data_IF_728278280654
#
_entry.id   IF_728278280654
#
_cell.length_a   1.000
_cell.length_b   1.000
_cell.length_c   1.000
_cell.angle_alpha   90.00
_cell.angle_beta   90.00
_cell.angle_gamma   90.00
#
_symmetry.space_group_name_H-M   'P 1'
#
loop_
_entity.id
_entity.type
_entity.pdbx_description
1 polymer ?
#
# COMPACT_ATOMS: atom_id res chain seq x y z
N UNK A 1 14.51 7.19 9.34
CA UNK A 1 15.17 6.31 8.67
C UNK A 1 15.00 5.19 9.40
N UNK A 2 14.65 4.56 10.45
CA UNK A 2 15.45 3.69 11.16
C UNK A 2 14.61 2.64 11.14
N UNK A 3 13.33 2.12 11.09
CA UNK A 3 12.61 1.48 10.67
C UNK A 3 13.16 0.02 9.30
N UNK A 4 13.81 0.89 8.55
CA UNK A 4 13.74 -0.12 7.06
C UNK A 4 14.74 -1.07 7.36
N UNK A 5 16.11 -0.16 8.20
CA UNK A 5 17.46 -1.62 8.48
C UNK A 5 17.64 -2.27 9.53
N UNK A 6 16.21 -1.83 10.66
CA UNK A 6 16.44 -2.57 11.76
C UNK A 6 16.30 -4.08 11.57
N UNK A 7 14.71 -4.14 10.77
CA UNK A 7 14.45 -5.78 10.92
C UNK A 7 15.29 -6.79 9.66
N UNK A 8 15.84 -5.52 9.01
CA UNK A 8 17.22 -6.28 8.23
C UNK A 8 17.96 -7.07 8.97
N UNK A 9 18.84 -5.75 10.04
CA UNK A 9 20.26 -6.58 10.95
C UNK A 9 19.65 -7.70 12.16
N UNK A 10 18.32 -7.57 12.25
CA UNK A 10 17.60 -8.68 12.63
C UNK A 10 17.70 -9.47 12.16
N UNK A 11 17.56 -10.00 10.99
CA UNK A 11 18.00 -10.94 10.28
C UNK A 11 19.15 -11.62 10.22
N UNK A 12 20.00 -11.26 10.77
CA UNK A 12 21.68 -11.54 10.79
C UNK A 12 21.95 -12.35 11.98
N UNK A 13 21.36 -11.47 13.03
CA UNK A 13 21.38 -12.38 14.67
C UNK A 13 20.12 -13.10 14.95
N UNK A 14 19.13 -12.55 14.80
CA UNK A 14 17.66 -13.08 15.02
C UNK A 14 17.27 -13.83 14.31
N UNK A 15 17.29 -14.63 13.07
CA UNK A 15 16.33 -14.46 11.18
C UNK A 15 14.68 -14.94 11.85
N UNK A 16 14.50 -15.58 12.87
CA UNK A 16 13.16 -16.18 12.88
C UNK A 16 12.56 -14.77 13.37
N UNK A 17 12.79 -14.09 14.46
CA UNK A 17 12.40 -12.13 14.84
C UNK A 17 12.47 -11.29 13.76
N UNK A 18 13.40 -11.54 13.04
CA UNK A 18 13.67 -10.75 11.98
C UNK A 18 12.58 -10.64 10.64
N UNK A 19 12.55 -11.91 10.45
CA UNK A 19 11.09 -12.18 9.30
C UNK A 19 9.72 -12.26 9.77
N UNK A 20 9.41 -11.88 11.39
CA UNK A 20 8.36 -11.59 11.93
C UNK A 20 7.84 -10.41 11.99
N UNK A 21 9.09 -9.60 11.95
CA UNK A 21 8.80 -8.34 12.06
C UNK A 21 8.59 -7.76 10.90
N UNK A 22 9.24 -8.29 9.77
CA UNK A 22 9.09 -7.57 8.55
C UNK A 22 7.55 -8.17 7.70
N UNK A 23 7.27 -9.47 8.57
CA UNK A 23 5.74 -10.15 8.11
C UNK A 23 5.04 -9.03 8.64
N UNK A 24 4.83 -8.42 9.94
CA UNK A 24 3.70 -7.76 10.42
C UNK A 24 3.68 -6.65 10.43
N UNK A 25 4.81 -5.77 9.59
CA UNK A 25 5.19 -4.14 9.83
C UNK A 25 5.98 -3.85 8.70
N UNK A 26 6.70 -4.24 7.68
CA UNK A 26 7.11 -3.85 6.25
C UNK A 26 6.25 -3.30 5.64
N UNK A 27 6.14 -2.66 5.06
CA UNK A 27 5.56 -1.76 3.68
C UNK A 27 6.29 -2.41 2.61
N UNK A 28 5.47 -3.23 1.26
CA UNK A 28 5.96 -3.95 0.62
C UNK A 28 7.10 -2.86 -0.38
N UNK A 29 6.67 -1.46 -0.37
CA UNK A 29 7.18 -0.63 -1.19
C UNK A 29 8.63 -0.61 -0.80
N UNK A 30 8.56 -0.71 0.29
CA UNK A 30 9.95 -0.45 1.18
C UNK A 30 10.75 -1.49 1.20
N UNK A 31 10.20 -2.65 1.30
CA UNK A 31 11.06 -3.97 0.95
C UNK A 31 11.48 -4.10 -0.38
N UNK A 32 10.41 -3.98 -1.50
CA UNK A 32 10.81 -3.79 -3.05
C UNK A 32 12.21 -2.65 -2.64
N UNK A 33 11.90 -1.55 -2.36
CA UNK A 33 13.07 -0.59 -2.44
C UNK A 33 14.39 -1.19 -2.04
N UNK A 34 14.91 -2.09 -0.58
CA UNK A 34 15.64 -2.32 -0.21
C UNK A 34 16.28 -3.69 -0.78
N UNK A 35 15.31 -4.34 -1.35
CA UNK A 35 15.42 -5.85 -2.74
C UNK A 35 16.36 -5.26 -3.95
N UNK A 36 15.78 -3.88 -4.02
CA UNK A 36 16.37 -3.46 -5.74
C UNK A 36 17.94 -2.91 -5.46
N UNK A 37 17.54 -1.76 -3.99
CA UNK A 37 18.95 -1.09 -4.07
C UNK A 37 20.27 -2.30 -3.39
N UNK A 38 19.84 -3.33 -2.93
CA UNK A 38 20.91 -4.48 -2.36
C UNK A 38 20.90 -5.19 -3.83
N UNK A 39 20.27 -5.23 -4.91
CA UNK A 39 20.50 -6.13 -6.29
C UNK A 39 21.66 -5.38 -6.93
N UNK A 40 21.48 -4.05 -7.29
CA UNK A 40 21.80 -2.87 -7.69
C UNK A 40 23.56 -2.58 -7.44
N UNK A 41 23.60 -2.76 -6.06
CA UNK A 41 24.60 -2.73 -5.23
C UNK A 41 25.47 -4.52 -5.68
N UNK A 42 24.88 -5.41 -5.78
CA UNK A 42 25.85 -6.66 -6.08
C UNK A 42 25.98 -6.89 -7.80
N UNK A 43 25.23 -6.11 -8.20
CA UNK A 43 25.14 -6.32 -9.73
C UNK A 43 26.82 -5.65 -9.98
N UNK A 44 26.31 -4.35 -9.35
CA UNK A 44 27.38 -3.04 -9.66
C UNK A 44 29.45 -3.86 -8.91
N UNK A 45 29.04 -4.29 -7.80
CA UNK A 45 30.29 -5.14 -7.36
C UNK A 45 30.75 -5.99 -8.83
N UNK A 46 29.54 -6.94 -8.73
CA UNK A 46 30.34 -8.01 -10.02
C UNK A 46 30.77 -7.72 -11.17
N UNK A 47 30.21 -6.73 -12.18
CA UNK A 47 30.49 -5.53 -13.08
C UNK A 47 31.56 -4.38 -12.96
N UNK A 48 31.83 -4.56 -11.53
CA UNK A 48 32.87 -3.32 -11.21
C UNK A 48 33.81 -3.36 -11.93
N UNK A 49 35.11 -4.80 -12.04
CA UNK A 49 35.74 -4.46 -13.15
C UNK A 49 35.76 -4.56 -14.50
N UNK A 50 35.09 -4.55 -15.26
CA UNK A 50 34.33 -4.06 -16.24
C UNK A 50 34.21 -2.79 -16.53
N UNK A 51 33.58 -1.83 -15.73
CA UNK A 51 32.77 -0.76 -15.23
C UNK A 51 34.13 0.11 -15.34
N UNK A 52 35.30 -0.31 -13.92
CA UNK A 52 36.93 0.60 -14.13
C UNK A 52 37.18 0.71 -15.43
N UNK A 53 37.29 -0.16 -16.02
CA UNK A 53 38.14 -0.45 -17.34
C UNK A 53 37.03 0.30 -18.55
N UNK A 54 35.94 1.30 -18.16
CA UNK A 54 35.74 2.05 -18.97
C UNK A 54 35.07 3.20 -18.43
N UNK A 55 35.69 3.76 -17.31
CA UNK A 55 35.40 4.97 -16.72
C UNK A 55 36.06 6.09 -17.96
N UNK A 56 36.47 6.00 -18.51
CA UNK A 56 37.41 6.77 -20.05
C UNK A 56 36.12 7.48 -21.07
N UNK A 57 34.74 7.17 -20.63
CA UNK A 57 33.30 7.85 -21.72
C UNK A 57 31.95 7.48 -21.64
N UNK A 58 31.79 6.73 -20.48
CA UNK A 58 30.63 6.32 -20.03
C UNK A 58 29.80 6.05 -18.72
N UNK A 59 30.29 6.65 -17.57
CA UNK A 59 30.02 6.42 -16.34
C UNK A 59 27.79 6.42 -16.72
N UNK A 60 27.52 7.24 -17.21
CA UNK A 60 25.78 7.48 -16.44
C UNK A 60 24.86 5.89 -16.99
N UNK A 61 25.44 5.50 -17.82
CA UNK A 61 25.15 4.38 -18.69
C UNK A 61 25.15 3.25 -17.92
N UNK A 62 26.12 3.01 -17.15
CA UNK A 62 26.53 1.64 -16.35
C UNK A 62 25.98 1.41 -15.06
N UNK A 63 25.49 2.60 -14.62
CA UNK A 63 24.24 2.91 -13.47
C UNK A 63 23.06 2.08 -13.88
N UNK A 64 22.69 3.02 -14.87
CA UNK A 64 21.30 2.86 -15.32
C UNK A 64 21.01 1.51 -15.94
N UNK A 65 21.79 0.70 -16.51
CA UNK A 65 21.62 -0.39 -16.85
C UNK A 65 21.71 -1.27 -15.67
N UNK A 66 22.78 -1.46 -14.64
CA UNK A 66 22.34 -2.24 -13.04
C UNK A 66 21.50 -1.94 -12.71
N UNK A 67 20.55 -0.29 -12.81
CA UNK A 67 19.64 -0.41 -12.02
C UNK A 67 18.10 -1.09 -13.47
N UNK A 68 18.56 -1.37 -13.93
CA UNK A 68 17.65 -2.23 -15.23
C UNK A 68 17.73 -3.92 -14.78
N UNK A 69 18.88 -4.28 -14.45
CA UNK A 69 19.16 -5.51 -14.33
C UNK A 69 18.64 -5.67 -12.93
N UNK A 70 18.88 -5.06 -12.24
CA UNK A 70 18.32 -5.14 -10.80
C UNK A 70 16.41 -5.09 -10.97
N UNK A 71 16.39 -4.39 -11.78
CA UNK A 71 14.92 -4.61 -11.53
C UNK A 71 14.36 -5.72 -12.34
N UNK A 72 15.25 -6.45 -13.57
CA UNK A 72 14.55 -7.61 -14.44
C UNK A 72 14.80 -9.02 -13.54
N UNK A 73 15.47 -8.76 -12.62
CA UNK A 73 15.94 -9.86 -11.74
C UNK A 73 15.29 -10.07 -10.56
N UNK A 74 14.42 -8.67 -9.81
CA UNK A 74 13.21 -9.33 -8.52
C UNK A 74 11.91 -9.19 -9.35
N UNK A 75 11.87 -9.20 -10.92
CA UNK A 75 10.29 -9.04 -11.68
C UNK A 75 9.98 -10.41 -11.36
N UNK A 76 10.84 -11.72 -12.06
CA UNK A 76 10.13 -12.76 -11.61
C UNK A 76 9.97 -13.22 -10.43
N UNK A 77 10.96 -12.68 -9.15
CA UNK A 77 10.62 -13.09 -8.05
C UNK A 77 9.18 -12.70 -7.08
N UNK A 78 8.76 -11.33 -7.95
CA UNK A 78 7.79 -10.77 -7.93
C UNK A 78 6.08 -11.35 -8.54
N UNK A 79 6.42 -11.62 -9.67
CA UNK A 79 5.44 -12.53 -10.47
C UNK A 79 4.97 -13.56 -10.75
N UNK A 80 5.85 -14.29 -9.99
CA UNK A 80 6.26 -16.05 -10.31
C UNK A 80 6.55 -16.66 -9.28
N UNK A 81 7.72 -16.29 -8.31
CA UNK A 81 7.90 -17.21 -7.42
C UNK A 81 7.18 -16.70 -6.17
N UNK A 82 6.86 -15.71 -5.96
CA UNK A 82 5.88 -15.31 -4.69
C UNK A 82 4.65 -15.63 -5.14
N UNK A 83 3.86 -15.93 -6.48
CA UNK A 83 2.41 -16.30 -6.15
C UNK A 83 2.33 -17.86 -6.41
N UNK A 84 3.61 -18.57 -6.85
CA UNK A 84 3.67 -19.88 -6.39
C UNK A 84 4.04 -20.28 -5.19
N UNK A 85 4.90 -19.67 -4.37
CA UNK A 85 4.50 -19.81 -2.79
C UNK A 85 3.31 -19.78 -2.22
N UNK A 86 2.49 -18.98 -2.72
CA UNK A 86 1.19 -18.46 -1.64
C UNK A 86 0.26 -20.37 -2.59
N UNK A 87 0.57 -20.13 -3.70
CA UNK A 87 -0.60 -21.48 -4.34
C UNK A 87 0.55 -22.92 -3.80
N UNK A 88 1.36 -23.02 -3.35
CA UNK A 88 1.70 -24.43 -2.86
C UNK A 88 1.42 -24.26 -1.69
N UNK A 89 1.60 -23.02 -0.97
CA UNK A 89 1.24 -22.89 0.56
C UNK A 89 -0.50 -23.29 0.35
N UNK A 90 -1.04 -22.57 -0.26
CA UNK A 90 -2.83 -22.90 0.12
C UNK A 90 -2.59 -24.45 -0.46
N UNK A 91 -2.36 -25.37 -1.37
CA UNK A 91 -2.19 -26.45 -1.43
C UNK A 91 -2.31 -27.75 -0.20
N UNK A 92 -1.15 -27.29 0.43
CA UNK A 92 -1.26 -28.05 1.55
C UNK A 92 -2.20 -27.79 2.64
N UNK A 93 -2.75 -26.99 3.04
CA UNK A 93 -4.02 -26.11 4.38
C UNK A 93 -5.04 -25.82 3.45
N UNK A 94 -5.39 -25.77 1.86
CA UNK A 94 -6.73 -25.24 1.67
C UNK A 94 -7.28 -24.23 2.52
N UNK A 95 -6.81 -23.27 2.58
CA UNK A 95 -7.25 -21.89 3.47
C UNK A 95 -8.21 -21.63 2.95
N UNK A 96 -8.08 -20.93 1.48
CA UNK A 96 -8.84 -20.23 0.58
C UNK A 96 -9.23 -20.59 -0.57
N UNK A 97 -9.80 -19.80 -1.40
CA UNK A 97 -9.71 -19.86 -2.80
C UNK A 97 -8.55 -18.96 -3.33
N UNK A 98 -7.80 -20.02 -4.10
CA UNK A 98 -6.33 -18.97 -4.63
C UNK A 98 -6.27 -17.72 -4.87
N UNK A 99 -7.07 -17.01 -5.75
CA UNK A 99 -7.51 -15.62 -5.51
C UNK A 99 -7.43 -14.59 -4.08
N UNK A 100 -8.02 -15.32 -3.13
CA UNK A 100 -8.52 -14.90 -2.05
C UNK A 100 -7.12 -14.48 -1.40
N UNK A 101 -6.42 -15.79 -1.50
CA UNK A 101 -5.06 -16.05 -0.11
C UNK A 101 -3.86 -15.40 -0.93
N UNK A 102 -4.04 -15.08 -2.57
CA UNK A 102 -3.02 -13.74 -3.17
C UNK A 102 -3.22 -12.86 -2.38
N UNK A 103 -4.92 -12.17 -2.41
CA UNK A 103 -5.42 -10.74 -2.23
C UNK A 103 -4.90 -10.37 -0.83
N UNK A 104 -4.74 -11.83 0.03
CA UNK A 104 -4.41 -11.67 1.53
C UNK A 104 -3.12 -11.57 1.99
N UNK A 105 -2.32 -12.39 1.27
CA UNK A 105 -1.14 -12.86 1.59
C UNK A 105 0.23 -12.29 0.86
N UNK A 106 -0.08 -11.85 -0.12
CA UNK A 106 0.83 -11.61 -1.40
C UNK A 106 1.21 -10.23 -0.59
N UNK A 107 1.44 -9.24 -0.05
CA UNK A 107 2.19 -8.20 0.59
C UNK A 107 3.06 -8.73 1.46
N UNK A 108 2.85 -9.72 2.62
CA UNK A 108 3.31 -10.29 4.08
C UNK A 108 4.53 -11.11 2.88
N UNK A 109 4.19 -11.83 2.10
CA UNK A 109 5.15 -12.81 1.36
C UNK A 109 6.17 -11.98 0.32
N UNK A 110 5.31 -11.30 -0.45
CA UNK A 110 6.48 -10.46 -1.13
C UNK A 110 7.43 -9.39 -0.34
N UNK A 111 7.17 -9.22 0.81
CA UNK A 111 8.16 -8.27 1.49
C UNK A 111 9.08 -8.85 2.36
N UNK A 112 8.11 -10.18 2.87
CA UNK A 112 9.78 -11.37 3.48
C UNK A 112 10.36 -11.60 2.24
N UNK A 113 10.06 -12.04 1.51
CA UNK A 113 10.71 -12.74 -0.22
C UNK A 113 11.89 -11.97 -0.61
N UNK A 114 11.33 -10.67 -0.50
CA UNK A 114 12.48 -9.16 -0.37
C UNK A 114 13.67 -8.54 0.37
N UNK A 115 13.10 -8.88 1.36
CA UNK A 115 14.16 -8.75 2.91
C UNK A 115 14.51 -9.97 1.85
N UNK A 116 14.51 -11.23 2.58
CA UNK A 116 15.51 -12.50 1.64
C UNK A 116 16.54 -12.36 0.73
N UNK A 117 15.83 -11.64 0.02
CA UNK A 117 16.82 -11.62 -1.53
C UNK A 117 17.87 -10.44 -1.31
N UNK A 118 17.23 -9.29 -0.17
CA UNK A 118 18.33 -7.79 0.20
C UNK A 118 19.58 -9.05 1.37
N UNK A 119 18.76 -9.22 1.92
CA UNK A 119 20.07 -10.46 2.40
C UNK A 119 21.26 -10.88 2.45
N UNK A 120 20.54 -11.60 1.24
CA UNK A 120 21.48 -12.75 0.47
C UNK A 120 22.23 -12.15 -0.77
N UNK A 121 21.73 -10.91 -1.27
CA UNK A 121 22.93 -9.95 -1.88
C UNK A 121 23.72 -9.26 -0.98
N UNK A 122 23.25 -8.75 0.39
CA UNK A 122 24.85 -8.28 1.23
C UNK A 122 25.58 -9.26 1.88
N UNK A 123 25.31 -10.70 2.03
CA UNK A 123 26.12 -11.55 2.51
C UNK A 123 26.71 -12.38 0.89
N UNK A 124 26.13 -11.95 0.05
CA UNK A 124 27.00 -12.43 -1.23
C UNK A 124 28.40 -11.54 -1.18
N UNK A 125 28.22 -10.30 -1.59
CA UNK A 125 29.07 -9.37 -1.34
C UNK A 125 30.84 -9.40 -1.04
N UNK A 126 30.52 -9.99 0.24
CA UNK A 126 31.47 -9.85 1.34
C UNK A 126 32.06 -11.28 0.96
N UNK A 127 31.08 -12.48 0.82
CA UNK A 127 31.41 -13.92 0.17
C UNK A 127 32.38 -13.73 -0.71
N UNK A 128 31.92 -13.06 -1.61
CA UNK A 128 32.48 -13.20 -3.09
C UNK A 128 34.08 -12.07 -2.96
N UNK A 129 33.99 -11.23 -2.08
CA UNK A 129 35.01 -10.50 -2.17
C UNK A 129 36.25 -11.48 -1.58
N UNK A 130 36.07 -12.39 -0.70
CA UNK A 130 36.85 -13.36 -0.03
C UNK A 130 37.22 -14.56 -0.96
N UNK A 131 36.36 -15.19 -2.10
CA UNK A 131 36.64 -15.98 -3.06
C UNK A 131 37.51 -15.61 -4.10
N UNK A 132 37.09 -14.27 -4.03
CA UNK A 132 38.36 -13.67 -5.56
C UNK A 132 39.71 -13.56 -4.71
N UNK A 133 39.43 -13.31 -3.16
CA UNK A 133 41.04 -12.93 -2.98
C UNK A 133 41.64 -14.28 -2.57
N UNK A 134 41.32 -15.35 -2.27
CA UNK A 134 41.84 -16.64 -1.97
C UNK A 134 41.69 -17.42 -3.22
N UNK A 135 42.08 -16.79 -4.80
CA UNK A 135 42.06 -17.44 -6.07
C UNK A 135 40.86 -18.33 -5.66
N UNK A 136 40.12 -18.73 -5.17
CA UNK A 136 39.16 -20.16 -5.19
C UNK A 136 38.30 -19.88 -6.47
N UNK A 137 37.74 -18.98 -7.20
CA UNK A 137 36.90 -18.23 -8.06
C UNK A 137 37.91 -19.06 -9.57
N UNK A 138 39.21 -18.79 -9.58
CA UNK A 138 40.09 -19.03 -10.56
C UNK A 138 40.63 -20.66 -11.08
N UNK A 139 40.44 -21.15 -9.35
CA UNK A 139 40.85 -22.49 -8.98
C UNK A 139 40.04 -23.60 -9.35
N UNK A 140 38.65 -23.15 -9.10
CA UNK A 140 37.31 -23.60 -9.40
C UNK A 140 37.12 -23.55 -10.55
N UNK A 141 37.17 -22.10 -11.77
CA UNK A 141 36.83 -22.35 -12.64
C UNK A 141 37.84 -23.21 -13.73
N UNK A 142 38.48 -23.15 -13.65
CA UNK A 142 40.16 -24.16 -14.33
C UNK A 142 39.64 -25.20 -13.93
N UNK A 143 39.10 -26.20 -12.64
CA UNK A 143 38.91 -27.31 -12.12
C UNK A 143 37.57 -28.02 -12.95
N UNK A 144 36.54 -26.93 -12.96
CA UNK A 144 35.69 -27.34 -13.96
C UNK A 144 35.81 -27.13 -15.51
N UNK A 145 36.37 -26.73 -15.84
CA UNK A 145 36.52 -26.46 -17.62
C UNK A 145 37.60 -27.83 -17.78
N UNK A 146 38.42 -28.13 -17.05
CA UNK A 146 39.18 -29.47 -17.10
C UNK A 146 38.11 -30.60 -17.17
N UNK A 147 37.05 -30.73 -15.96
CA UNK A 147 35.89 -31.43 -15.89
C UNK A 147 35.72 -32.02 -17.06
N UNK A 148 34.93 -30.72 -17.78
CA UNK A 148 33.96 -30.33 -18.89
C UNK A 148 35.08 -30.83 -20.34
N UNK A 149 36.30 -30.46 -20.41
CA UNK A 149 37.62 -30.99 -21.23
C UNK A 149 37.02 -32.51 -21.50
N UNK A 150 37.74 -32.97 -20.22
CA UNK A 150 37.37 -35.04 -20.64
C UNK A 150 35.54 -35.20 -21.05
N UNK A 151 34.94 -34.91 -20.29
CA UNK A 151 33.65 -35.15 -20.28
C UNK A 151 33.27 -35.08 -22.36
N UNK A 152 33.93 -34.14 -22.70
CA UNK A 152 33.43 -33.39 -23.81
C UNK A 152 34.22 -34.23 -24.90
N UNK A 153 35.12 -34.72 -24.68
CA UNK A 153 36.46 -35.50 -25.57
C UNK A 153 36.73 -36.85 -25.37
N UNK A 154 35.98 -37.52 -24.23
CA UNK A 154 35.69 -38.96 -23.79
C UNK A 154 35.45 -39.07 -23.09
N UNK A 155 34.79 -40.75 -22.86
CA UNK A 155 34.10 -41.27 -21.72
C UNK A 155 35.20 -41.20 -20.67
N UNK A 156 34.33 -40.84 -19.46
CA UNK A 156 35.41 -40.64 -18.21
C UNK A 156 36.18 -41.75 -17.76
N UNK A 157 37.39 -42.16 -17.49
CA UNK A 157 38.41 -42.96 -16.90
C UNK A 157 38.52 -43.09 -15.38
N UNK A 158 38.60 -44.34 -14.96
CA UNK A 158 39.01 -44.08 -13.44
C UNK A 158 39.94 -43.35 -12.49
N UNK A 159 40.56 -43.01 -13.72
CA UNK A 159 42.11 -41.84 -13.03
C UNK A 159 41.61 -40.46 -13.51
N UNK A 160 40.24 -40.40 -14.24
CA UNK A 160 40.21 -38.56 -14.48
C UNK A 160 39.19 -38.95 -13.16
N UNK A 161 38.48 -39.60 -12.57
CA UNK A 161 37.78 -39.67 -11.23
C UNK A 161 38.08 -38.45 -10.13
N UNK A 162 39.12 -38.32 -9.42
CA UNK A 162 39.33 -37.07 -8.37
C UNK A 162 39.11 -35.78 -8.87
N UNK A 163 39.70 -35.94 -10.15
CA UNK A 163 39.48 -34.28 -11.15
C UNK A 163 37.90 -33.60 -11.00
N UNK A 164 37.35 -34.90 -11.26
CA UNK A 164 35.89 -34.95 -11.62
C UNK A 164 35.29 -34.58 -9.78
N UNK A 165 35.30 -34.86 -8.87
CA UNK A 165 35.44 -35.15 -7.72
C UNK A 165 35.55 -33.45 -7.20
N UNK A 166 37.52 -33.30 -7.63
CA UNK A 166 37.52 -32.04 -6.97
C UNK A 166 36.74 -30.38 -8.10
N UNK A 167 36.48 -30.50 -9.00
CA UNK A 167 35.42 -29.85 -10.11
C UNK A 167 34.04 -29.70 -9.60
N UNK A 168 33.40 -30.64 -9.08
CA UNK A 168 31.74 -31.28 -8.47
C UNK A 168 32.13 -30.71 -7.03
N UNK A 169 32.99 -30.56 -6.19
CA UNK A 169 33.16 -29.79 -4.76
C UNK A 169 33.90 -28.30 -4.80
N UNK A 170 34.47 -28.08 -5.80
CA UNK A 170 34.97 -26.77 -6.01
C UNK A 170 33.27 -25.69 -6.65
N UNK A 171 32.29 -26.84 -7.61
CA UNK A 171 31.56 -26.29 -8.48
C UNK A 171 30.43 -25.95 -7.14
N UNK A 172 30.28 -26.96 -6.17
CA UNK A 172 29.34 -26.88 -5.19
C UNK A 172 29.61 -25.88 -3.94
N UNK A 173 31.03 -25.08 -3.75
CA UNK A 173 31.65 -24.10 -3.38
C UNK A 173 31.21 -22.70 -3.72
N UNK A 174 31.40 -22.97 -4.92
CA UNK A 174 30.77 -21.73 -5.88
C UNK A 174 29.06 -21.52 -5.90
N UNK A 175 28.21 -22.27 -5.61
CA UNK A 175 26.74 -22.45 -5.58
C UNK A 175 26.72 -22.09 -4.50
N UNK A 176 27.39 -22.45 -3.28
CA UNK A 176 27.35 -21.89 -1.76
C UNK A 176 27.51 -20.93 -1.65
N UNK A 177 28.11 -19.58 -2.48
CA UNK A 177 28.39 -18.58 -2.41
C UNK A 177 27.27 -17.63 -2.98
N UNK A 178 27.16 -17.83 -3.68
CA UNK A 178 25.71 -17.53 -4.97
C UNK A 178 24.46 -17.04 -4.13
N UNK A 179 24.49 -15.79 -4.61
CA UNK A 179 23.05 -14.99 -4.09
C UNK A 179 21.50 -15.50 -4.46
N UNK A 180 21.31 -16.20 -5.15
CA UNK A 180 20.57 -17.44 -5.07
C UNK A 180 20.43 -18.19 -4.06
N UNK A 181 21.45 -19.21 -3.85
CA UNK A 181 21.41 -20.23 -2.91
C UNK A 181 21.71 -19.84 -1.79
N UNK A 182 21.92 -18.61 -1.28
CA UNK A 182 21.63 -17.26 0.46
C UNK A 182 20.13 -17.39 -0.15
N UNK A 183 19.66 -16.72 -0.76
CA UNK A 183 18.20 -16.16 -1.05
C UNK A 183 17.24 -17.61 -0.67
N UNK A 184 17.72 -18.67 -1.37
CA UNK A 184 16.67 -19.93 -0.96
C UNK A 184 16.45 -19.73 0.56
N UNK A 185 17.76 -20.05 1.19
CA UNK A 185 18.00 -19.87 2.80
C UNK A 185 16.94 -19.26 3.20
N UNK A 186 17.36 -18.14 3.33
CA UNK A 186 16.57 -17.25 3.58
C UNK A 186 14.90 -16.95 4.04
N UNK A 187 14.42 -17.62 2.30
CA UNK A 187 12.96 -17.51 1.96
C UNK A 187 12.62 -18.98 2.44
N UNK A 188 13.29 -19.77 2.75
CA UNK A 188 12.84 -20.62 3.52
C UNK A 188 12.46 -20.49 5.19
N UNK A 189 12.82 -19.80 5.84
CA UNK A 189 12.85 -18.64 7.06
C UNK A 189 11.55 -17.96 6.69
N UNK A 190 11.53 -17.34 6.01
CA UNK A 190 10.80 -16.30 5.33
C UNK A 190 9.42 -17.26 5.11
N UNK A 191 9.45 -18.02 4.18
CA UNK A 191 7.96 -18.69 4.14
C UNK A 191 7.33 -19.63 5.74
N UNK A 192 8.21 -20.15 6.58
CA UNK A 192 7.95 -20.37 7.44
C UNK A 192 7.55 -19.91 8.25
N UNK A 193 7.64 -18.34 8.51
CA UNK A 193 7.65 -17.83 9.47
C UNK A 193 5.95 -17.02 9.09
N UNK A 194 5.92 -16.70 8.07
CA UNK A 194 4.24 -16.02 7.38
C UNK A 194 2.93 -16.85 7.51
N UNK A 195 3.42 -18.40 6.86
CA UNK A 195 2.73 -19.01 7.18
C UNK A 195 2.65 -20.43 8.14
N UNK A 196 3.52 -19.76 9.03
CA UNK A 196 3.87 -20.81 10.77
C UNK A 196 4.09 -22.58 10.47
N UNK A 197 4.62 -22.66 9.08
CA UNK A 197 5.15 -24.30 8.67
C UNK A 197 5.80 -24.92 9.64
N UNK A 198 5.74 -26.31 10.04
CA UNK A 198 7.14 -27.00 9.95
C UNK A 198 8.36 -26.91 9.14
N UNK A 199 9.22 -26.71 9.39
CA UNK A 199 10.99 -26.67 8.65
C UNK A 199 11.01 -27.57 7.31
N UNK A 200 10.76 -28.57 7.42
CA UNK A 200 10.27 -29.44 5.99
C UNK A 200 9.23 -28.83 5.35
N UNK A 201 8.05 -29.04 5.59
CA UNK A 201 6.74 -27.79 4.52
C UNK A 201 7.18 -26.85 3.81
N UNK A 202 8.17 -25.96 4.93
CA UNK A 202 8.81 -24.36 4.49
C UNK A 202 10.13 -24.61 3.39
N UNK A 203 10.88 -25.82 3.13
CA UNK A 203 11.77 -26.61 2.74
C UNK A 203 11.50 -26.82 1.40
N UNK A 204 10.43 -27.87 1.28
CA UNK A 204 9.17 -28.37 0.01
C UNK A 204 9.05 -27.22 -0.94
N UNK A 205 7.87 -26.19 -0.36
CA UNK A 205 7.42 -25.21 -0.84
C UNK A 205 8.31 -24.04 -1.30
N UNK A 206 9.55 -23.52 -0.71
CA UNK A 206 10.35 -23.23 -1.33
C UNK A 206 11.10 -23.78 -2.76
N UNK A 207 12.01 -24.83 -2.36
CA UNK A 207 12.42 -25.64 -3.36
C UNK A 207 11.29 -25.85 -4.44
N UNK A 208 9.90 -26.16 -4.54
CA UNK A 208 9.37 -26.64 -5.81
C UNK A 208 9.07 -25.36 -6.39
N UNK A 209 8.65 -24.17 -5.67
CA UNK A 209 8.64 -22.90 -6.54
C UNK A 209 9.45 -22.58 -6.76
N UNK A 210 11.12 -22.74 -6.29
CA UNK A 210 12.09 -22.55 -7.14
C UNK A 210 11.96 -22.69 -8.51
N UNK A 211 12.36 -24.22 -8.73
CA UNK A 211 12.01 -24.85 -9.79
C UNK A 211 11.11 -24.90 -10.60
N UNK A 212 9.96 -24.65 -10.18
CA UNK A 212 9.00 -24.21 -11.65
C UNK A 212 8.70 -22.69 -11.82
N UNK A 213 9.37 -22.02 -11.17
CA UNK A 213 9.86 -20.26 -11.15
C UNK A 213 11.01 -20.08 -12.00
N UNK A 214 12.42 -20.76 -12.21
CA UNK A 214 12.62 -20.86 -13.14
C UNK A 214 12.83 -20.87 -14.49
N UNK A 215 12.35 -21.55 -15.13
CA UNK A 215 11.90 -22.12 -16.54
C UNK A 215 11.00 -20.84 -16.99
N UNK A 216 9.75 -20.74 -16.10
CA UNK A 216 8.83 -19.83 -16.07
C UNK A 216 9.23 -17.98 -16.06
N UNK A 217 10.44 -17.52 -15.71
CA UNK A 217 11.15 -16.66 -15.38
C UNK A 217 11.97 -16.01 -16.48
N UNK A 218 12.23 -16.76 -17.35
CA UNK A 218 13.25 -17.09 -18.79
C UNK A 218 12.14 -16.85 -19.61
N UNK A 219 10.91 -17.48 -19.51
CA UNK A 219 9.52 -16.70 -20.46
C UNK A 219 9.37 -15.34 -20.29
N UNK A 220 9.17 -15.19 -18.95
CA UNK A 220 8.85 -13.89 -18.51
C UNK A 220 10.20 -12.85 -19.15
N UNK A 221 11.32 -12.91 -18.94
CA UNK A 221 12.39 -11.71 -18.98
C UNK A 221 12.65 -12.06 -20.77
N UNK A 222 11.96 -12.96 -21.43
CA UNK A 222 11.68 -12.99 -22.91
C UNK A 222 10.59 -11.93 -23.42
N UNK A 223 9.62 -12.28 -22.71
CA UNK A 223 8.49 -11.49 -22.86
C UNK A 223 8.81 -9.93 -22.74
N UNK A 224 9.01 -9.64 -21.20
CA UNK A 224 8.74 -8.49 -20.91
C UNK A 224 9.92 -7.48 -21.22
N UNK A 225 11.48 -8.13 -21.35
CA UNK A 225 12.91 -7.99 -21.17
C UNK A 225 12.35 -6.69 -22.13
N UNK A 226 12.13 -6.30 -23.37
CA UNK A 226 11.65 -5.40 -24.20
C UNK A 226 10.69 -4.29 -23.42
N UNK A 227 9.49 -4.76 -22.67
CA UNK A 227 8.83 -3.92 -22.38
C UNK A 227 9.81 -2.64 -21.12
N UNK A 228 11.03 -3.50 -20.37
CA UNK A 228 11.18 -3.00 -19.52
C UNK A 228 12.52 -2.63 -19.70
N UNK A 229 13.43 -2.57 -20.86
CA UNK A 229 14.06 -1.76 -21.70
C UNK A 229 13.97 -0.68 -22.41
N UNK A 230 12.93 -0.68 -22.34
CA UNK A 230 11.99 0.87 -23.23
C UNK A 230 11.19 2.45 -22.09
N UNK A 231 12.39 3.32 -22.18
CA UNK A 231 12.12 4.36 -21.15
C UNK A 231 10.77 4.85 -20.91
N UNK A 232 10.12 4.79 -21.89
CA UNK A 232 8.62 5.29 -22.37
C UNK A 232 7.36 4.26 -22.17
N UNK A 233 7.93 3.26 -22.15
CA UNK A 233 6.75 2.03 -21.54
C UNK A 233 6.89 2.06 -19.62
N UNK A 234 8.28 1.77 -19.57
CA UNK A 234 8.29 2.22 -18.13
C UNK A 234 7.60 3.79 -17.37
N UNK A 235 7.83 4.26 -18.04
CA UNK A 235 6.91 5.47 -17.90
C UNK A 235 5.56 5.28 -17.64
N UNK A 236 4.66 5.29 -18.94
CA UNK A 236 3.56 4.37 -18.80
C UNK A 236 2.80 3.72 -18.42
N UNK A 237 3.84 2.46 -18.00
CA UNK A 237 3.39 1.88 -16.80
C UNK A 237 3.60 2.39 -15.39
N UNK A 238 4.40 3.45 -14.84
CA UNK A 238 4.44 4.20 -13.76
C UNK A 238 3.28 4.99 -13.74
N UNK A 239 2.69 5.89 -14.80
CA UNK A 239 1.66 6.42 -14.57
C UNK A 239 0.63 5.30 -14.02
N UNK A 240 0.18 4.36 -14.85
CA UNK A 240 -1.48 3.42 -14.05
C UNK A 240 -0.92 3.11 -13.08
N UNK A 241 0.02 2.09 -12.89
CA UNK A 241 0.48 1.86 -11.69
C UNK A 241 0.55 2.69 -10.64
N UNK A 242 0.53 3.97 -10.82
CA UNK A 242 0.76 4.80 -9.68
C UNK A 242 -0.55 5.15 -8.83
N UNK A 243 -1.47 5.05 -9.51
CA UNK A 243 -3.07 5.06 -9.01
C UNK A 243 -3.01 4.21 -8.12
N UNK A 244 -2.88 2.77 -8.52
CA UNK A 244 -3.17 1.46 -8.05
C UNK A 244 -2.15 1.38 -6.59
N UNK A 245 -0.91 2.51 -6.70
CA UNK A 245 0.05 1.83 -5.71
C UNK A 245 -0.64 3.07 -4.54
N UNK A 246 -0.78 3.77 -5.20
CA UNK A 246 -1.27 4.97 -3.87
C UNK A 246 -2.91 4.28 -3.27
N UNK A 247 -3.65 3.93 -4.04
CA UNK A 247 -4.68 3.00 -3.10
C UNK A 247 -4.58 2.09 -2.30
N UNK A 248 -3.43 1.38 -3.13
CA UNK A 248 -2.79 0.23 -2.09
C UNK A 248 -2.61 0.13 -1.16
N UNK A 249 -1.40 1.75 -0.69
CA UNK A 249 -0.79 2.25 0.06
C UNK A 249 -1.52 3.01 1.60
N UNK A 250 -2.93 3.91 0.70
CA UNK A 250 -4.15 3.94 1.66
C UNK A 250 -4.51 3.24 2.03
N UNK A 251 -4.61 1.80 1.46
CA UNK A 251 -5.67 0.84 2.17
C UNK A 251 -4.57 0.05 3.38
N UNK A 252 -3.13 -0.23 3.05
CA UNK A 252 -2.23 -0.56 4.12
C UNK A 252 -2.38 0.61 5.21
N UNK A 253 -2.16 1.83 5.12
CA UNK A 253 -2.07 3.00 6.18
C UNK A 253 -3.43 2.46 7.12
N UNK A 254 -4.63 2.65 6.64
CA UNK A 254 -5.77 2.58 6.69
C UNK A 254 -6.20 1.65 7.88
N UNK A 255 -5.38 0.06 7.70
CA UNK A 255 -5.22 -1.24 8.47
C UNK A 255 -4.27 -1.15 9.32
N UNK A 256 -3.03 -0.14 9.09
CA UNK A 256 -2.00 -0.03 10.04
C UNK A 256 -2.90 1.10 11.63
N UNK A 257 -2.83 2.04 10.67
CA UNK A 257 -4.00 3.14 11.82
C UNK A 257 -4.91 2.23 12.42
N UNK A 258 -5.98 1.58 12.43
CA UNK A 258 -6.75 0.65 12.86
C UNK A 258 -6.49 -0.54 13.48
N UNK A 259 -5.49 -0.90 13.74
CA UNK A 259 -4.59 -2.06 14.47
C UNK A 259 -4.26 -1.01 15.88
N UNK A 260 -3.39 -0.13 15.12
CA UNK A 260 -3.03 1.23 16.33
C UNK A 260 -3.66 1.51 17.22
N UNK A 261 -5.24 2.36 16.47
CA UNK A 261 -6.19 2.62 17.53
C UNK A 261 -7.01 1.64 18.17
N UNK A 262 -7.17 0.12 17.62
CA UNK A 262 -7.60 -1.13 18.49
C UNK A 262 -6.82 -0.98 19.30
N UNK A 263 -5.47 -1.52 19.37
CA UNK A 263 -4.21 -1.08 20.91
C UNK A 263 -4.43 -0.06 21.58
N UNK A 264 -4.08 0.72 21.34
CA UNK A 264 -4.98 1.86 22.01
C UNK A 264 -5.94 1.98 22.85
N UNK A 265 -6.96 1.48 22.19
CA UNK A 265 -8.34 1.49 23.05
C UNK A 265 -8.35 0.22 23.75
N UNK A 266 -7.46 -0.45 23.58
CA UNK A 266 -7.63 -1.63 24.56
C UNK A 266 -6.19 -1.63 25.78
N UNK A 267 -5.25 -0.77 25.57
CA UNK A 267 -4.71 -0.95 26.43
C UNK A 267 -5.49 0.35 27.25
N UNK A 268 -5.53 1.50 26.84
CA UNK A 268 -6.44 2.47 27.56
C UNK A 268 -7.98 2.61 27.20
N UNK A 269 -8.61 2.04 27.54
CA UNK A 269 -10.22 2.12 27.90
C UNK A 269 -10.85 3.43 28.17
N UNK A 270 -9.89 4.47 28.20
CA UNK A 270 -10.47 5.99 28.48
C UNK A 270 -10.17 7.33 27.57
N UNK A 271 -8.98 6.21 26.47
CA UNK A 271 -8.73 7.38 25.25
C UNK A 271 -9.36 7.43 24.66
N UNK A 272 -10.20 8.76 24.59
CA UNK A 272 -11.37 9.58 23.86
C UNK A 272 -11.04 9.50 21.74
N UNK A 273 -9.53 10.06 21.76
CA UNK A 273 -9.42 10.15 20.40
C UNK A 273 -9.02 8.49 19.66
N UNK A 274 -8.38 7.39 20.74
CA UNK A 274 -8.68 5.89 20.11
C UNK A 274 -10.18 5.88 19.27
N UNK A 275 -11.12 5.81 20.30
CA UNK A 275 -12.44 5.60 19.94
C UNK A 275 -12.81 6.45 18.51
N UNK A 276 -12.68 7.97 18.71
CA UNK A 276 -13.05 8.70 17.40
C UNK A 276 -12.38 8.21 16.20
N UNK A 277 -11.11 8.09 16.18
CA UNK A 277 -10.39 7.55 14.63
C UNK A 277 -10.74 6.18 14.53
N UNK A 278 -11.09 5.27 15.46
CA UNK A 278 -11.71 4.01 15.07
C UNK A 278 -13.41 3.89 14.27
N UNK A 279 -13.92 5.06 15.20
CA UNK A 279 -14.91 5.48 14.41
C UNK A 279 -15.02 6.13 12.96
N UNK A 280 -14.08 6.96 12.87
CA UNK A 280 -13.97 7.20 11.62
C UNK A 280 -13.27 6.26 10.28
N UNK A 281 -12.58 5.36 10.91
CA UNK A 281 -12.20 4.29 10.09
C UNK A 281 -13.88 3.56 9.85
N UNK A 282 -14.48 3.10 10.25
CA UNK A 282 -15.82 1.69 10.77
C UNK A 282 -16.50 3.25 9.43
N UNK A 283 -16.68 4.84 9.51
CA UNK A 283 -17.92 5.23 9.08
C UNK A 283 -17.13 5.21 7.59
N UNK A 284 -15.66 5.17 6.74
CA UNK A 284 -15.37 5.09 5.66
C UNK A 284 -15.74 3.81 5.48
N UNK A 285 -15.81 2.26 6.35
CA UNK A 285 -16.29 1.11 5.23
C UNK A 285 -17.62 1.30 5.56
N UNK A 286 -18.06 2.17 5.64
CA UNK A 286 -19.94 2.52 5.98
C UNK A 286 -20.51 1.50 6.72
N UNK A 287 -19.48 1.34 7.87
CA UNK A 287 -20.40 0.05 9.01
C UNK A 287 -20.63 0.93 10.13
N UNK A 288 -22.07 1.87 9.83
CA UNK A 288 -22.59 3.01 10.22
C UNK A 288 -22.86 2.61 11.76
N UNK A 289 -23.12 1.48 12.26
CA UNK A 289 -23.66 1.40 13.44
C UNK A 289 -22.32 0.93 14.59
N UNK A 290 -20.88 0.47 13.88
CA UNK A 290 -20.25 0.21 14.68
C UNK A 290 -19.26 1.84 14.93
N UNK A 291 -19.19 2.69 13.90
CA UNK A 291 -19.13 4.21 13.63
C UNK A 291 -19.71 4.55 14.97
N UNK A 292 -21.08 4.45 14.81
CA UNK A 292 -21.75 5.20 16.04
C UNK A 292 -21.29 4.57 17.27
N UNK A 293 -21.62 3.48 17.77
CA UNK A 293 -20.81 3.19 19.23
C UNK A 293 -19.35 3.49 19.37
N UNK A 294 -18.82 3.56 18.54
CA UNK A 294 -17.41 4.09 18.30
C UNK A 294 -16.99 5.62 19.23
N UNK A 295 -17.96 6.25 18.33
CA UNK A 295 -18.29 7.87 18.36
C UNK A 295 -19.09 8.24 19.85
N UNK A 296 -19.66 7.51 20.11
CA UNK A 296 -21.00 7.13 21.77
C UNK A 296 -19.78 7.01 22.70
N UNK A 297 -19.15 6.14 22.16
CA UNK A 297 -17.96 6.05 23.59
C UNK A 297 -16.77 6.78 23.34
N UNK A 298 -16.92 7.20 22.54
CA UNK A 298 -15.75 8.67 22.46
C UNK A 298 -16.20 10.02 23.53
N UNK A 299 -17.60 10.30 23.25
CA UNK A 299 -18.45 11.00 24.23
C UNK A 299 -18.53 10.74 25.64
N UNK A 300 -18.46 9.54 25.27
CA UNK A 300 -18.30 9.28 27.13
C UNK A 300 -17.11 8.96 28.37
N UNK A 301 -16.15 9.36 27.20
CA UNK A 301 -14.81 8.90 27.73
C UNK A 301 -14.64 10.50 28.49
N UNK A 302 -14.96 11.55 26.64
CA UNK A 302 -14.51 12.56 27.05
C UNK A 302 -15.81 13.52 26.13
N UNK A 303 -16.45 14.28 27.18
CA UNK A 303 -17.43 14.90 26.67
C UNK A 303 -17.37 15.75 26.15
N UNK A 304 -15.81 16.56 25.99
CA UNK A 304 -15.60 17.93 24.93
C UNK A 304 -14.84 17.52 23.83
N UNK A 305 -15.37 16.42 22.93
CA UNK A 305 -15.41 16.05 22.18
C UNK A 305 -16.10 16.17 21.13
N UNK A 306 -16.00 17.37 20.67
CA UNK A 306 -17.09 18.04 19.72
C UNK A 306 -16.99 17.56 18.38
N UNK A 307 -15.68 17.01 17.68
CA UNK A 307 -16.07 16.31 16.23
C UNK A 307 -16.71 14.82 16.63
N UNK A 308 -16.76 14.46 17.53
CA UNK A 308 -17.67 13.33 17.70
C UNK A 308 -19.22 12.95 17.65
N UNK A 309 -19.58 13.95 18.33
CA UNK A 309 -20.80 14.73 18.09
C UNK A 309 -21.24 15.48 16.74
N UNK A 310 -20.34 15.85 15.83
CA UNK A 310 -20.86 16.16 14.76
C UNK A 310 -20.81 14.93 14.05
N UNK A 311 -20.04 13.76 13.94
CA UNK A 311 -20.17 13.03 13.28
C UNK A 311 -21.14 12.11 13.60
N UNK A 312 -21.89 11.60 14.74
CA UNK A 312 -23.10 11.28 15.20
C UNK A 312 -24.11 11.55 14.51
N UNK A 313 -23.93 13.24 14.57
CA UNK A 313 -25.48 14.03 13.77
C UNK A 313 -25.39 13.66 12.72
N UNK A 314 -24.12 13.54 11.54
CA UNK A 314 -24.33 13.10 10.16
C UNK A 314 -24.58 11.50 10.08
N UNK A 315 -24.39 10.80 10.93
CA UNK A 315 -24.86 9.59 11.39
C UNK A 315 -26.51 9.59 11.04
N UNK A 316 -27.13 9.89 12.36
CA UNK A 316 -28.55 10.29 12.22
C UNK A 316 -29.07 11.04 11.62
N UNK A 317 -28.58 11.74 10.40
CA UNK A 317 -28.97 12.58 9.20
C UNK A 317 -29.26 10.83 8.26
N UNK A 318 -27.82 10.99 8.20
CA UNK A 318 -28.23 9.48 7.10
C UNK A 318 -29.32 8.47 7.33
N UNK A 319 -29.17 8.03 8.60
CA UNK A 319 -30.51 6.97 9.38
C UNK A 319 -31.82 7.72 9.21
N UNK A 320 -31.91 8.88 9.00
CA UNK A 320 -32.99 9.12 8.83
C UNK A 320 -33.54 9.63 10.04
N UNK A 321 -33.10 9.65 11.36
CA UNK A 321 -33.14 10.03 12.74
C UNK A 321 -32.76 11.44 12.71
N UNK A 322 -33.61 12.15 12.30
CA UNK A 322 -33.96 13.79 12.16
C UNK A 322 -33.58 14.36 13.55
N UNK A 323 -34.81 14.52 14.59
CA UNK A 323 -34.70 15.00 15.71
C UNK A 323 -33.30 14.48 16.57
N UNK A 324 -32.66 13.46 16.24
CA UNK A 324 -31.22 12.97 17.22
C UNK A 324 -30.17 13.79 16.23
N UNK A 325 -30.09 13.74 14.57
CA UNK A 325 -29.55 14.74 14.01
C UNK A 325 -29.49 16.09 14.55
N UNK A 326 -30.60 16.43 14.87
CA UNK A 326 -30.26 18.51 15.51
C UNK A 326 -29.55 18.53 16.52
N UNK A 327 -30.33 17.47 17.46
CA UNK A 327 -29.74 17.52 19.04
C UNK A 327 -28.07 17.75 18.98
N UNK A 328 -27.89 16.29 17.99
CA UNK A 328 -26.06 15.98 18.47
C UNK A 328 -25.42 17.36 17.44
N UNK A 329 -25.93 17.66 16.77
CA UNK A 329 -24.86 19.20 15.76
C UNK A 329 -25.10 20.13 17.00
N UNK A 330 -27.08 20.27 17.98
CA UNK A 330 -27.06 21.62 18.51
C UNK A 330 -25.30 21.73 20.03
N UNK A 331 -25.36 20.27 20.52
CA UNK A 331 -23.90 20.39 20.63
C UNK A 331 -23.00 20.63 20.40
N UNK A 332 -22.61 20.76 19.27
CA UNK A 332 -21.26 20.95 18.60
C UNK A 332 -21.57 22.82 18.20
N UNK A 333 -22.40 23.13 18.06
CA UNK A 333 -22.60 25.19 17.84
C UNK A 333 -22.49 25.18 19.51
N UNK A 334 -23.22 24.55 20.00
CA UNK A 334 -22.96 24.81 21.91
C UNK A 334 -21.65 25.49 22.37
N UNK A 335 -20.76 24.00 21.83
CA UNK A 335 -19.51 24.45 22.34
C UNK A 335 -18.19 24.62 21.51
N UNK A 336 -18.68 24.46 20.18
CA UNK A 336 -17.62 25.01 19.33
C UNK A 336 -18.02 26.23 18.70
N UNK A 337 -18.45 27.56 18.80
CA UNK A 337 -19.04 28.38 17.83
C UNK A 337 -18.58 28.85 16.56
N UNK A 338 -16.93 28.32 16.62
CA UNK A 338 -15.96 28.75 15.46
C UNK A 338 -16.42 27.46 14.09
N UNK A 339 -16.50 26.22 15.07
CA UNK A 339 -17.04 25.04 13.94
C UNK A 339 -18.51 25.11 13.35
N UNK A 340 -18.98 25.75 14.39
CA UNK A 340 -20.46 26.49 14.19
C UNK A 340 -20.81 27.11 13.13
N UNK A 341 -19.86 27.92 12.78
CA UNK A 341 -19.51 29.15 11.64
C UNK A 341 -19.25 28.57 10.48
N UNK A 342 -18.86 27.12 10.59
CA UNK A 342 -18.07 26.95 9.14
C UNK A 342 -18.92 25.52 8.51
N UNK A 343 -19.52 25.26 8.85
CA UNK A 343 -20.51 23.70 8.37
C UNK A 343 -21.67 23.09 8.91
N UNK A 344 -21.79 23.75 10.23
CA UNK A 344 -22.60 23.03 11.19
C UNK A 344 -23.87 23.57 11.33
N UNK A 345 -23.73 24.89 11.14
CA UNK A 345 -25.16 25.71 10.45
C UNK A 345 -26.42 25.09 9.61
N UNK A 346 -25.54 24.92 8.21
CA UNK A 346 -25.96 24.33 6.44
C UNK A 346 -26.27 22.87 7.23
N UNK A 347 -25.60 21.90 8.22
CA UNK A 347 -26.25 21.14 9.02
C UNK A 347 -27.11 20.71 9.15
N UNK A 348 -27.80 21.20 10.30
CA UNK A 348 -28.67 21.67 10.82
C UNK A 348 -29.71 22.23 9.90
N UNK A 349 -29.56 23.13 8.85
CA UNK A 349 -31.10 23.76 7.83
C UNK A 349 -31.22 22.58 7.09
N UNK A 350 -30.05 21.90 6.56
CA UNK A 350 -30.60 20.44 5.66
C UNK A 350 -31.29 19.40 6.34
N UNK A 351 -30.65 19.23 7.80
CA UNK A 351 -31.62 18.28 8.49
C UNK A 351 -33.31 18.82 8.68
N UNK A 352 -33.70 20.09 9.72
CA UNK A 352 -34.74 20.76 9.24
C UNK A 352 -35.46 20.42 7.93
N UNK A 353 -34.71 20.85 6.82
CA UNK A 353 -35.61 20.71 5.73
C UNK A 353 -36.12 19.14 5.21
N UNK A 354 -34.83 18.03 5.51
CA UNK A 354 -35.28 16.78 5.51
C UNK A 354 -36.83 16.17 6.08
N UNK A 355 -36.54 17.21 7.46
CA UNK A 355 -38.02 16.90 8.51
C UNK A 355 -39.21 17.42 7.89
N UNK A 356 -38.82 17.90 6.94
CA UNK A 356 -40.48 19.51 6.66
C UNK A 356 -40.49 20.35 7.32
N UNK A 357 -39.44 20.86 7.88
CA UNK A 357 -40.10 21.90 9.26
C UNK A 357 -38.95 22.98 8.56
N UNK A 358 -39.60 24.17 7.33
CA UNK A 358 -39.25 24.51 6.72
C UNK A 358 -39.11 25.99 6.98
N UNK A 359 -39.28 26.34 8.17
CA UNK A 359 -39.54 27.56 8.51
C UNK A 359 -38.08 27.42 9.99
N UNK A 360 -37.65 26.65 10.75
CA UNK A 360 -36.50 25.99 11.29
C UNK A 360 -35.26 26.42 10.43
N UNK A 361 -35.46 25.57 9.19
CA UNK A 361 -34.43 25.39 8.19
C UNK A 361 -34.28 26.41 7.86
N UNK A 362 -35.11 27.43 7.33
CA UNK A 362 -34.51 29.21 6.91
C UNK A 362 -34.21 29.54 7.91
N UNK A 363 -34.49 29.59 9.31
CA UNK A 363 -33.79 30.19 10.36
C UNK A 363 -31.79 30.17 10.36
N UNK A 364 -32.06 28.46 10.64
CA UNK A 364 -30.50 27.82 10.75
C UNK A 364 -29.56 28.20 9.18
N UNK A 365 -30.58 28.38 7.53
CA UNK A 365 -29.47 28.57 7.27
C UNK A 365 -29.03 30.12 6.92
N UNK A 366 -29.62 30.94 7.67
CA UNK A 366 -29.64 32.22 7.34
C UNK A 366 -28.61 32.44 8.47
N UNK A 367 -28.27 32.15 9.01
CA UNK A 367 -26.77 32.59 10.57
C UNK A 367 -26.02 31.88 9.84
N UNK A 368 -25.86 30.75 8.55
CA UNK A 368 -24.87 30.28 8.32
C UNK A 368 -24.10 31.33 6.97
N UNK A 369 -25.60 31.48 5.97
CA UNK A 369 -25.05 32.60 4.97
C UNK A 369 -24.76 33.86 5.76
N UNK A 370 -24.93 33.96 6.62
CA UNK A 370 -24.67 35.45 7.64
C UNK A 370 -22.61 35.65 6.98
N UNK A 371 -22.48 34.60 7.46
CA UNK A 371 -20.81 34.42 6.99
C UNK A 371 -20.51 34.15 6.24
N UNK A 372 -20.97 32.98 5.17
CA UNK A 372 -20.74 32.60 3.96
C UNK A 372 -22.31 33.00 2.95
N UNK A 373 -22.01 34.32 2.46
CA UNK A 373 -23.00 34.53 1.71
C UNK A 373 -23.32 33.99 0.35
N UNK A 374 -21.83 33.69 -0.52
CA UNK A 374 -21.97 33.09 -2.14
C UNK A 374 -21.49 31.11 -1.15
N UNK A 375 -22.44 30.72 -0.98
CA UNK A 375 -22.14 29.38 -0.26
C UNK A 375 -23.06 28.93 -0.94
N UNK A 376 -22.76 27.98 -2.25
CA UNK A 376 -24.24 27.94 -3.69
C UNK A 376 -24.80 26.45 -3.06
N UNK A 377 -24.70 25.55 -1.88
CA UNK A 377 -25.26 25.01 -1.12
C UNK A 377 -26.53 25.43 -0.49
N UNK A 378 -25.90 26.10 0.79
CA UNK A 378 -26.81 26.87 1.54
C UNK A 378 -27.75 27.81 0.81
N UNK A 379 -27.44 28.45 -0.26
CA UNK A 379 -28.43 29.40 -1.22
C UNK A 379 -29.39 27.93 -1.78
N UNK A 380 -29.13 27.36 -1.87
CA UNK A 380 -30.57 26.41 -2.95
C UNK A 380 -30.95 25.65 -1.68
N UNK A 381 -30.25 25.04 -0.53
CA UNK A 381 -30.87 24.97 0.82
C UNK A 381 -32.16 25.86 0.82
N UNK A 382 -31.90 27.11 1.26
CA UNK A 382 -32.49 28.40 1.49
C UNK A 382 -33.79 28.87 0.81
N UNK A 383 -33.06 28.28 -0.23
CA UNK A 383 -34.36 28.41 -1.65
C UNK A 383 -35.35 27.60 -1.43
N UNK A 384 -34.88 26.41 -1.00
CA UNK A 384 -36.28 25.13 -0.64
C UNK A 384 -36.53 25.21 0.06
N UNK A 385 -36.37 25.65 1.19
CA UNK A 385 -37.02 26.34 2.61
C UNK A 385 -37.81 27.50 2.23
N UNK A 386 -37.68 28.49 1.88
CA UNK A 386 -38.37 29.52 1.20
C UNK A 386 -39.43 28.77 0.48
N UNK A 387 -39.17 28.54 -0.47
CA UNK A 387 -40.34 27.45 -0.91
C UNK A 387 -41.15 26.94 -0.66
N UNK A 388 -40.74 26.12 0.83
CA UNK A 388 -41.46 25.26 1.37
C UNK A 388 -42.75 25.92 2.70
N UNK A 389 -41.99 27.45 2.81
CA UNK A 389 -43.07 28.41 3.36
C UNK A 389 -43.78 29.17 2.55
N UNK A 390 -43.55 28.88 1.16
CA UNK A 390 -44.74 29.27 0.04
C UNK A 390 -44.23 30.81 -0.01
N UNK A 391 -43.03 31.02 0.19
CA UNK A 391 -42.48 32.64 -0.12
C UNK A 391 -41.74 32.29 -1.65
N UNK A 392 -42.48 31.90 -2.48
CA UNK A 392 -42.01 31.31 -3.80
C UNK A 392 -41.21 32.64 -4.26
N UNK A 393 -41.53 34.22 -4.75
CA UNK A 393 -40.53 35.26 -4.67
C UNK A 393 -38.70 35.02 -4.44
N UNK A 394 -38.98 35.16 -3.34
CA UNK A 394 -37.82 34.59 -2.22
C UNK A 394 -37.21 33.20 -2.81
N UNK A 395 -37.91 32.67 -2.74
CA UNK A 395 -37.16 31.07 -3.00
C UNK A 395 -36.38 31.18 -4.70
N UNK A 396 -37.06 32.06 -5.66
CA UNK A 396 -36.39 32.25 -6.70
C UNK A 396 -35.08 33.07 -6.88
N UNK A 397 -35.07 34.01 -5.75
CA UNK A 397 -33.92 35.14 -4.97
C UNK A 397 -32.74 34.18 -5.05
N UNK A 398 -33.62 33.31 -4.13
CA UNK A 398 -32.03 32.31 -3.41
C UNK A 398 -31.54 31.58 -4.54
N UNK A 399 -32.05 30.93 -5.50
CA UNK A 399 -31.99 30.11 -6.58
C UNK A 399 -30.99 30.97 -7.89
N UNK A 400 -31.47 32.16 -7.70
CA UNK A 400 -30.63 32.81 -9.14
C UNK A 400 -29.60 33.09 -7.76
N UNK A 401 -29.44 33.61 -6.56
CA UNK A 401 -28.00 33.89 -5.98
C UNK A 401 -27.20 32.50 -6.08
N UNK A 402 -27.98 31.35 -5.81
CA UNK A 402 -27.13 30.34 -6.20
C UNK A 402 -26.35 29.77 -7.16
N UNK A 403 -27.02 30.56 -8.15
CA UNK A 403 -26.81 30.41 -9.74
C UNK A 403 -25.55 31.34 -10.49
N UNK A 404 -25.69 32.34 -9.32
CA UNK A 404 -24.54 33.22 -9.90
C UNK A 404 -23.42 33.06 -9.22
N UNK A 405 -23.36 32.20 -7.64
CA UNK A 405 -22.30 32.01 -6.79
C UNK A 405 -21.80 31.26 -7.21
N UNK A 406 -22.78 29.91 -8.42
CA UNK A 406 -21.68 28.78 -8.74
C UNK A 406 -21.11 29.24 -10.27
N UNK A 407 -21.24 30.26 -11.19
CA UNK A 407 -20.86 31.01 -12.17
C UNK A 407 -19.54 31.91 -11.65
N UNK A 408 -19.81 32.46 -10.84
CA UNK A 408 -17.82 33.25 -10.12
C UNK A 408 -17.37 32.46 -9.21
N UNK A 409 -17.58 31.26 -8.99
CA UNK A 409 -16.87 30.86 -8.41
C UNK A 409 -15.42 30.24 -9.09
N UNK A 410 -14.33 30.17 -8.72
CA UNK A 410 -13.21 29.76 -9.40
C UNK A 410 -12.87 28.40 -10.01
N UNK A 411 -12.62 28.32 -11.12
CA UNK A 411 -13.13 27.10 -11.91
C UNK A 411 -12.85 25.75 -11.17
N UNK A 412 -11.84 25.65 -10.25
CA UNK A 412 -11.77 24.40 -9.79
C UNK A 412 -12.63 24.08 -8.79
N UNK A 413 -13.68 24.71 -8.17
CA UNK A 413 -14.93 24.59 -7.11
C UNK A 413 -15.95 23.86 -8.33
N UNK A 414 -16.33 24.87 -9.72
CA UNK A 414 -17.20 24.59 -10.57
C UNK A 414 -17.85 23.62 -10.30
N UNK A 415 -16.66 22.10 -10.74
CA UNK A 415 -16.91 20.22 -10.81
C UNK A 415 -17.94 20.23 -9.36
N UNK A 416 -17.63 20.64 -8.14
CA UNK A 416 -17.82 20.24 -7.43
C UNK A 416 -19.78 20.57 -7.02
N UNK A 417 -19.50 22.61 -7.30
CA UNK A 417 -20.99 23.09 -7.51
C UNK A 417 -22.06 22.61 -8.57
N UNK A 418 -21.06 22.46 -9.60
CA UNK A 418 -22.38 22.21 -10.70
C UNK A 418 -23.57 21.07 -10.57
N UNK A 419 -23.75 20.26 -9.66
CA UNK A 419 -24.91 19.70 -9.20
C UNK A 419 -26.15 20.95 -8.37
N UNK A 420 -25.59 22.17 -7.55
CA UNK A 420 -26.44 23.10 -6.74
C UNK A 420 -27.12 23.84 -8.63
N UNK A 421 -25.97 24.05 -9.16
CA UNK A 421 -26.74 25.11 -10.56
C UNK A 421 -27.41 24.54 -11.15
N UNK A 422 -27.24 23.22 -11.40
CA UNK A 422 -28.57 22.39 -12.43
C UNK A 422 -29.66 22.40 -11.27
N UNK A 423 -30.07 21.80 -9.91
CA UNK A 423 -31.01 21.73 -9.35
C UNK A 423 -31.65 23.31 -9.16
N UNK A 424 -30.86 24.17 -8.99
CA UNK A 424 -31.11 25.81 -8.78
C UNK A 424 -32.34 25.99 -9.95
N UNK A 425 -31.42 25.77 -11.42
CA UNK A 425 -32.14 25.65 -12.77
C UNK A 425 -33.64 25.02 -13.41
N UNK A 426 -33.61 23.90 -12.53
CA UNK A 426 -35.03 23.20 -12.78
C UNK A 426 -35.90 23.49 -11.58
N UNK A 427 -35.25 24.11 -10.49
CA UNK A 427 -36.39 24.62 -9.78
C UNK A 427 -36.97 26.00 -10.30
N UNK A 428 -36.13 26.79 -11.13
CA UNK A 428 -36.78 27.84 -11.64
C UNK A 428 -37.87 27.65 -12.97
N UNK A 429 -36.91 26.89 -13.90
CA UNK A 429 -38.18 26.11 -14.81
C UNK A 429 -39.22 25.63 -14.59
N UNK A 430 -39.56 25.03 -13.39
CA UNK A 430 -40.53 24.36 -12.94
C UNK A 430 -41.62 25.23 -12.06
N UNK A 431 -41.36 26.53 -11.89
CA UNK A 431 -41.76 27.56 -11.38
C UNK A 431 -42.69 28.67 -12.61
N UNK A 432 -41.70 28.69 -13.65
CA UNK A 432 -41.90 29.69 -14.47
C UNK A 432 -43.17 28.87 -15.77
#
# INVERSE_FOLDING_TARGET
MDDLLRPLLMMFYAPGRGMSEVRDRAALGRAALLALTAQAAHVLYMQWPQVSASLSGRSVFSVFGAAISAASALMPVALVFVPLVILAANLFERRASFGLALKQEYASVASVVFYAWAAACLVAIPLAVIVRATGFEADAMESMRAAQGITAARAATPEDLPLMWAALLKGLGMLAVSPFFLFTLWAVVGVRQVFRFSWLRAIIIVSASGFVSLPLAGLLLVVFGPLLSSPFILLMLFLIFRGYVTEAARAQRARASFKQNLEAATLNPADASAHFNLGLIHLQRKELDEARRRFERAIEVDAEEVDAHYQLGRIAHMENRLSDAVRHFEQVVARDPAHAQHEVWREIGATYLAAGQSADAHDALERFLEHRQTDPEALYLAGRALAGMGRVREAAQSMQACIEAVKTAPAYKYRADKRWLNEAQQFLRSQA
#
